data_IF_581886064775
#
_entry.id   IF_581886064775
#
_cell.length_a   1.000
_cell.length_b   1.000
_cell.length_c   1.000
_cell.angle_alpha   90.00
_cell.angle_beta   90.00
_cell.angle_gamma   90.00
#
_symmetry.space_group_name_H-M   'P 1'
#
loop_
_entity.id
_entity.type
_entity.pdbx_description
1 polymer ?
#
# COMPACT_ATOMS: atom_id res chain seq x y z
N UNK A 1 -15.78 -10.35 29.87
CA UNK A 1 -16.93 -10.48 31.52
C UNK A 1 -17.87 -9.84 30.42
N UNK A 2 -17.89 -8.51 29.97
CA UNK A 2 -18.72 -7.29 29.59
C UNK A 2 -19.98 -7.87 28.54
N UNK A 3 -19.52 -8.92 27.59
CA UNK A 3 -20.35 -9.74 27.16
C UNK A 3 -20.69 -11.48 27.01
N UNK A 4 -20.61 -11.35 28.44
CA UNK A 4 -20.64 -12.73 28.80
C UNK A 4 -20.13 -14.27 28.12
N UNK A 5 -18.61 -13.38 27.38
CA UNK A 5 -18.15 -14.75 26.31
C UNK A 5 -16.73 -14.94 27.25
N UNK A 6 -16.56 -16.32 27.23
CA UNK A 6 -15.93 -17.51 28.07
C UNK A 6 -14.38 -17.01 27.54
N UNK A 7 -13.06 -16.82 28.48
CA UNK A 7 -12.42 -16.80 27.80
C UNK A 7 -11.70 -17.32 26.92
N UNK A 8 -12.07 -19.22 26.79
CA UNK A 8 -11.75 -19.65 25.99
C UNK A 8 -12.40 -19.51 24.67
N UNK A 9 -13.41 -18.59 24.22
CA UNK A 9 -13.69 -18.43 23.21
C UNK A 9 -13.30 -16.98 22.21
N UNK A 10 -12.01 -16.65 22.86
CA UNK A 10 -11.71 -15.27 22.78
C UNK A 10 -10.05 -15.03 22.41
N UNK A 11 -10.31 -15.26 20.61
CA UNK A 11 -8.98 -15.51 20.14
C UNK A 11 -8.25 -14.18 20.25
N UNK A 12 -7.30 -13.92 20.61
CA UNK A 12 -6.34 -13.00 20.49
C UNK A 12 -4.61 -13.33 19.68
N UNK A 13 -4.42 -13.18 18.62
CA UNK A 13 -3.37 -13.56 17.64
C UNK A 13 -2.63 -12.44 17.19
N UNK A 14 -1.28 -12.67 17.19
CA UNK A 14 -0.44 -11.25 16.63
C UNK A 14 0.02 -11.89 15.20
N UNK A 15 -0.52 -11.09 14.54
CA UNK A 15 -0.60 -11.75 12.86
C UNK A 15 -0.01 -10.32 12.04
N UNK A 16 1.43 -9.91 12.86
CA UNK A 16 2.32 -8.92 12.10
C UNK A 16 2.52 -9.16 11.20
N UNK A 17 3.61 -10.27 11.61
CA UNK A 17 4.92 -10.50 10.75
C UNK A 17 4.25 -11.55 9.74
N UNK A 18 2.99 -11.93 9.71
CA UNK A 18 2.77 -12.79 8.20
C UNK A 18 2.14 -11.89 7.83
N UNK A 19 1.55 -10.59 8.21
CA UNK A 19 1.44 -9.34 7.38
C UNK A 19 1.66 -8.89 6.61
N UNK A 20 3.01 -8.64 6.95
CA UNK A 20 4.31 -7.94 6.45
C UNK A 20 4.97 -8.52 5.48
N UNK A 21 5.29 -9.85 5.74
CA UNK A 21 5.99 -10.35 4.96
C UNK A 21 5.33 -11.11 3.68
N UNK A 22 4.10 -11.75 3.79
CA UNK A 22 3.17 -12.39 2.93
C UNK A 22 2.00 -11.26 2.47
N UNK A 23 1.76 -10.11 2.56
CA UNK A 23 1.33 -8.95 2.45
C UNK A 23 1.38 -7.83 2.14
N UNK A 24 1.82 -7.33 2.76
CA UNK A 24 2.82 -5.87 2.52
C UNK A 24 3.96 -5.94 1.52
N UNK A 25 4.64 -7.32 1.86
CA UNK A 25 6.27 -6.69 0.96
C UNK A 25 5.63 -7.26 -0.44
N UNK A 26 4.92 -8.66 -0.73
CA UNK A 26 4.62 -8.59 -1.78
C UNK A 26 4.00 -7.29 -3.23
N UNK A 27 3.00 -6.62 -2.12
CA UNK A 27 2.45 -5.63 -2.67
C UNK A 27 3.20 -4.78 -3.02
N UNK A 28 4.45 -4.51 -2.38
CA UNK A 28 5.86 -3.60 -2.44
C UNK A 28 6.41 -3.90 -3.42
N UNK A 29 6.54 -5.52 -3.74
CA UNK A 29 7.79 -5.77 -5.11
C UNK A 29 6.67 -5.30 -6.10
N UNK A 30 5.20 -5.18 -6.61
CA UNK A 30 4.76 -4.28 -7.36
C UNK A 30 4.81 -2.65 -7.72
N UNK A 31 5.07 -2.11 -6.86
CA UNK A 31 5.32 -1.20 -6.44
C UNK A 31 3.67 -0.49 -6.76
N UNK A 32 2.80 -1.07 -5.48
CA UNK A 32 1.48 -0.75 -5.96
C UNK A 32 0.65 0.53 -5.83
N UNK A 33 0.11 1.37 -5.82
CA UNK A 33 -0.73 2.60 -5.80
C UNK A 33 -2.11 2.35 -6.62
N UNK A 34 -2.78 2.52 -5.69
CA UNK A 34 -3.88 2.59 -5.93
C UNK A 34 -4.64 4.27 -6.43
N UNK A 35 -5.25 4.46 -7.64
CA UNK A 35 -5.39 5.35 -8.40
C UNK A 35 -4.17 6.36 -8.46
N UNK A 36 -3.09 5.59 -8.26
CA UNK A 36 -1.50 6.05 -8.26
C UNK A 36 -0.80 6.85 -6.98
N UNK A 37 -1.30 7.26 -6.09
CA UNK A 37 -1.21 7.79 -4.76
C UNK A 37 -1.24 6.99 -3.24
N UNK A 38 -2.52 5.72 -3.28
CA UNK A 38 -2.97 5.35 -1.82
C UNK A 38 -2.43 3.85 -1.78
N UNK A 39 -1.40 3.40 -1.10
CA UNK A 39 -0.76 2.81 -0.68
C UNK A 39 -1.65 1.10 0.05
N UNK A 40 -2.80 1.08 0.08
CA UNK A 40 -3.86 0.13 0.08
C UNK A 40 -3.88 -0.36 1.69
N UNK A 41 -3.32 0.38 2.45
CA UNK A 41 -3.12 -0.27 3.67
C UNK A 41 -4.16 -0.80 4.44
N UNK A 42 -5.56 -0.22 4.09
CA UNK A 42 -6.58 -0.89 4.72
C UNK A 42 -7.08 -2.25 3.80
N UNK A 43 -7.05 -1.68 2.40
CA UNK A 43 -7.38 -3.13 1.52
C UNK A 43 -6.61 -4.48 1.72
N UNK A 44 -5.32 -4.31 2.10
CA UNK A 44 -4.49 -5.52 1.86
C UNK A 44 -4.90 -5.80 3.47
N UNK A 45 -5.12 -5.47 4.97
CA UNK A 45 -4.97 -6.08 6.01
C UNK A 45 -6.66 -6.81 5.54
N UNK A 46 -7.23 -6.99 4.93
CA UNK A 46 -9.01 -7.64 5.47
C UNK A 46 -8.63 -9.13 4.66
N UNK A 47 -7.90 -9.43 3.61
CA UNK A 47 -7.51 -10.67 3.14
C UNK A 47 -7.14 -11.77 3.96
N UNK A 48 -5.95 -11.47 4.88
CA UNK A 48 -5.44 -11.73 6.08
C UNK A 48 -6.14 -11.72 7.00
N UNK A 49 -7.35 -11.02 7.59
CA UNK A 49 -8.01 -11.17 8.89
C UNK A 49 -8.78 -11.86 8.39
N UNK A 50 -9.53 -12.27 7.10
CA UNK A 50 -10.62 -12.92 6.42
C UNK A 50 -9.78 -14.44 6.46
N UNK A 51 -8.59 -14.72 6.20
CA UNK A 51 -7.26 -16.39 6.27
C UNK A 51 -7.91 -16.66 7.53
N UNK A 52 -7.62 -16.01 8.97
CA UNK A 52 -7.47 -16.28 10.14
C UNK A 52 -8.99 -16.67 10.46
N UNK A 53 -9.79 -15.81 10.58
CA UNK A 53 -11.03 -15.55 10.71
C UNK A 53 -12.20 -17.59 10.13
N UNK A 54 -11.24 -17.37 9.04
CA UNK A 54 -11.75 -19.25 8.19
C UNK A 54 -11.28 -20.13 9.01
N UNK A 55 -9.46 -20.18 9.18
CA UNK A 55 -8.87 -20.55 10.01
C UNK A 55 -9.53 -21.26 11.40
N UNK A 56 -9.76 -20.29 12.24
CA UNK A 56 -10.58 -20.32 13.16
C UNK A 56 -12.04 -20.92 13.65
N UNK A 57 -12.63 -20.78 12.66
CA UNK A 57 -14.16 -21.59 11.91
C UNK A 57 -14.09 -22.93 11.96
N UNK A 58 -12.83 -23.03 11.22
CA UNK A 58 -12.42 -24.86 10.72
C UNK A 58 -12.25 -25.33 12.14
N UNK A 59 -11.08 -24.82 12.54
CA UNK A 59 -10.69 -25.17 14.83
C UNK A 59 -11.67 -25.40 15.46
N UNK A 60 -12.92 -24.44 15.18
CA UNK A 60 -13.81 -24.85 16.10
C UNK A 60 -15.36 -25.40 15.67
N UNK A 61 -15.39 -25.32 14.43
CA UNK A 61 -16.37 -26.65 13.80
C UNK A 61 -17.56 -25.39 13.54
N UNK A 62 -17.13 -24.07 12.99
CA UNK A 62 -17.80 -22.96 12.94
C UNK A 62 -18.58 -22.93 11.81
N UNK A 63 -20.40 -22.81 11.10
CA UNK A 63 -20.37 -22.84 9.80
C UNK A 63 -20.37 -21.58 9.38
N UNK A 64 -19.90 -20.32 9.94
CA UNK A 64 -20.53 -18.96 9.62
C UNK A 64 -19.14 -17.96 10.02
N UNK A 65 -18.56 -17.19 9.44
CA UNK A 65 -18.19 -15.47 10.22
C UNK A 65 -19.08 -14.82 10.46
N UNK A 66 -18.58 -14.01 10.81
CA UNK A 66 -19.58 -12.61 10.89
C UNK A 66 -18.47 -11.25 11.04
N UNK A 67 -19.04 -9.84 10.87
CA UNK A 67 -18.42 -9.14 10.60
C UNK A 67 -18.92 -7.84 11.08
N UNK A 68 -18.38 -6.97 11.29
CA UNK A 68 -19.00 -5.30 11.23
C UNK A 68 -19.19 -4.22 10.43
N UNK A 69 -18.67 -4.77 9.13
CA UNK A 69 -17.91 -3.72 8.39
C UNK A 69 -19.61 -3.14 7.26
N UNK A 70 -19.40 -2.07 7.55
CA UNK A 70 -20.53 -0.93 7.40
C UNK A 70 -21.20 -1.15 5.49
N UNK A 71 -22.50 -1.53 5.30
CA UNK A 71 -22.63 -1.60 4.02
C UNK A 71 -22.81 -0.67 2.92
N UNK A 72 -21.91 0.65 3.21
CA UNK A 72 -21.38 0.93 1.86
C UNK A 72 -19.96 1.90 1.83
N UNK A 73 -18.90 0.56 2.86
CA UNK A 73 -17.74 0.38 2.57
C UNK A 73 -17.28 -0.57 2.15
N UNK A 74 -16.24 -0.39 1.34
CA UNK A 74 -15.68 -1.73 0.36
C UNK A 74 -14.84 -2.51 1.14
N UNK A 75 -15.15 -2.19 2.26
CA UNK A 75 -14.17 -3.40 3.49
C UNK A 75 -15.45 -4.63 3.71
N UNK A 76 -16.57 -4.74 3.59
CA UNK A 76 -17.62 -5.83 3.20
C UNK A 76 -17.15 -6.55 2.52
N UNK A 77 -16.88 -6.31 0.74
CA UNK A 77 -16.34 -6.71 -0.11
C UNK A 77 -14.87 -7.52 -0.09
N UNK A 78 -14.04 -6.96 0.63
CA UNK A 78 -13.10 -7.65 0.71
C UNK A 78 -12.77 -8.93 1.51
N UNK A 79 -13.59 -8.90 3.05
CA UNK A 79 -14.02 -10.11 3.91
C UNK A 79 -14.19 -10.94 3.29
N UNK A 80 -15.73 -10.70 2.77
CA UNK A 80 -16.81 -11.73 2.17
C UNK A 80 -15.86 -12.44 0.73
N UNK A 81 -15.26 -11.73 -0.61
CA UNK A 81 -14.96 -12.21 -1.49
C UNK A 81 -13.54 -12.97 -0.82
N UNK A 82 -12.81 -12.44 0.65
CA UNK A 82 -11.56 -13.64 0.41
C UNK A 82 -11.93 -14.66 1.23
N UNK A 83 -13.06 -14.44 2.48
CA UNK A 83 -13.97 -15.89 2.62
C UNK A 83 -14.48 -16.83 1.69
N UNK A 84 -15.14 -16.57 0.71
CA UNK A 84 -15.76 -17.28 -0.05
C UNK A 84 -14.53 -17.60 -0.99
N UNK A 85 -13.52 -16.96 -1.09
CA UNK A 85 -12.31 -18.07 -1.91
C UNK A 85 -11.29 -18.99 -0.72
N UNK A 86 -11.48 -19.06 -0.12
CA UNK A 86 -11.25 -19.67 1.34
C UNK A 86 -11.80 -21.12 1.75
N UNK A 87 -13.05 -20.65 1.68
CA UNK A 87 -14.54 -21.71 1.99
C UNK A 87 -15.52 -21.15 1.67
N UNK A 88 -15.89 -21.72 0.02
CA UNK A 88 -16.75 -21.05 -0.42
C UNK A 88 -18.42 -21.65 0.20
N UNK A 89 -18.26 -23.08 1.10
CA UNK A 89 -19.64 -22.91 1.68
C UNK A 89 -19.88 -22.54 2.84
N UNK A 90 -18.77 -21.73 4.01
CA UNK A 90 -18.70 -20.59 4.78
C UNK A 90 -20.24 -19.41 4.57
N UNK A 91 -20.88 -19.56 5.69
CA UNK A 91 -22.17 -18.61 5.68
C UNK A 91 -21.54 -17.22 6.39
N UNK A 92 -21.97 -16.37 5.46
CA UNK A 92 -21.57 -14.84 5.97
C UNK A 92 -22.32 -14.18 6.97
N UNK A 93 -22.32 -13.22 8.13
CA UNK A 93 -23.38 -12.55 9.08
C UNK A 93 -22.98 -11.36 9.11
N UNK A 94 -23.79 -10.16 7.88
CA UNK A 94 -23.10 -8.93 7.88
C UNK A 94 -24.37 -8.10 8.58
N UNK A 95 -24.60 -7.81 9.81
CA UNK A 95 -25.41 -7.15 10.46
C UNK A 95 -26.17 -5.89 10.01
N UNK A 96 -25.10 -5.28 9.27
CA UNK A 96 -25.32 -3.60 9.06
C UNK A 96 -26.32 -3.92 7.80
N UNK A 97 -26.35 -5.18 6.85
CA UNK A 97 -27.17 -5.07 5.74
C UNK A 97 -28.86 -5.86 6.06
N UNK A 98 -28.45 -6.38 7.73
CA UNK A 98 -29.71 -7.18 7.86
C UNK A 98 -30.64 -6.46 8.84
N UNK A 99 -29.61 -5.67 9.80
CA UNK A 99 -30.40 -5.24 11.18
C UNK A 99 -31.17 -3.66 10.75
N UNK A 100 -32.34 -3.20 11.51
CA UNK A 100 -32.45 -1.75 11.28
C UNK A 100 -31.58 -1.00 11.82
N UNK A 101 -30.72 -1.35 11.87
CA UNK A 101 -29.04 -0.06 12.96
C UNK A 101 -28.59 0.92 12.10
N UNK A 102 -28.99 1.06 10.82
CA UNK A 102 -28.85 1.69 9.98
C UNK A 102 -28.15 2.94 9.62
N UNK A 103 -27.52 3.75 11.45
CA UNK A 103 -27.01 4.83 11.43
C UNK A 103 -26.34 4.76 12.81
N UNK A 104 -25.40 5.74 12.75
CA UNK A 104 -24.60 5.70 14.24
C UNK A 104 -25.62 6.34 15.14
N UNK A 105 -26.71 6.54 15.14
CA UNK A 105 -27.49 7.71 15.79
C UNK A 105 -28.58 6.44 16.68
N UNK A 106 -29.12 5.39 15.67
CA UNK A 106 -29.98 3.85 16.08
C UNK A 106 -28.72 3.05 16.84
N UNK A 107 -27.59 2.93 16.41
CA UNK A 107 -26.52 2.11 17.24
C UNK A 107 -26.03 2.65 18.75
N UNK A 108 -25.50 3.83 18.64
CA UNK A 108 -25.81 4.95 20.30
C UNK A 108 -27.11 4.14 21.01
N UNK A 109 -28.14 4.10 20.49
CA UNK A 109 -29.53 4.12 20.74
C UNK A 109 -29.84 2.61 21.72
N UNK A 110 -29.15 1.87 20.50
CA UNK A 110 -29.29 0.44 21.01
C UNK A 110 -28.18 0.34 21.56
N UNK A 111 -27.01 0.38 21.86
CA UNK A 111 -25.99 0.58 23.00
C UNK A 111 -26.82 0.77 24.23
N UNK A 112 -27.45 1.67 24.92
CA UNK A 112 -27.70 2.18 25.91
C UNK A 112 -28.94 1.19 25.94
N UNK A 113 -30.09 1.62 25.09
CA UNK A 113 -30.59 -0.15 25.53
C UNK A 113 -30.54 -1.24 26.24
N UNK A 114 -29.14 -1.84 25.51
CA UNK A 114 -28.74 -2.94 26.25
C UNK A 114 -27.73 -2.86 26.98
N UNK A 115 -27.52 -1.70 27.53
CA UNK A 115 -25.76 -1.27 28.69
C UNK A 115 -25.04 -1.86 27.58
N UNK A 116 -24.56 -1.97 26.51
CA UNK A 116 -23.18 -2.03 26.06
C UNK A 116 -21.99 -0.46 26.22
N UNK A 117 -21.13 -0.92 27.21
CA UNK A 117 -20.73 0.42 27.36
C UNK A 117 -20.10 1.06 25.97
N UNK A 118 -20.22 2.15 26.15
CA UNK A 118 -19.59 3.11 24.88
C UNK A 118 -18.98 4.08 25.45
N UNK A 119 -17.42 4.32 25.26
CA UNK A 119 -16.08 5.12 25.46
C UNK A 119 -16.95 6.43 25.43
N UNK A 120 -16.83 7.31 26.69
CA UNK A 120 -17.55 8.49 26.64
C UNK A 120 -17.08 9.88 25.70
N UNK A 121 -15.52 9.33 24.90
CA UNK A 121 -15.23 10.30 24.19
C UNK A 121 -15.70 10.24 22.82
N UNK A 122 -16.56 8.57 22.46
CA UNK A 122 -17.00 8.63 21.28
C UNK A 122 -18.93 9.00 21.24
N UNK A 123 -19.03 9.46 22.20
CA UNK A 123 -20.99 10.18 22.26
C UNK A 123 -20.76 11.39 22.16
N UNK A 124 -19.87 12.27 22.18
CA UNK A 124 -20.08 13.80 21.78
C UNK A 124 -19.10 14.45 20.77
N UNK A 125 -17.72 13.52 20.37
CA UNK A 125 -16.97 14.25 19.55
C UNK A 125 -16.01 13.40 18.73
N UNK A 126 -16.82 11.83 18.38
CA UNK A 126 -15.63 10.97 17.74
C UNK A 126 -16.09 11.77 16.24
N UNK A 127 -15.18 12.90 15.87
CA UNK A 127 -15.91 13.72 14.36
C UNK A 127 -15.51 12.55 12.60
N UNK A 128 -14.70 11.30 13.27
CA UNK A 128 -14.26 10.23 11.89
C UNK A 128 -14.37 9.34 12.43
N UNK A 129 -14.03 8.25 11.25
CA UNK A 129 -13.69 6.94 11.71
C UNK A 129 -12.26 6.56 11.80
N UNK A 130 -11.58 5.47 12.02
CA UNK A 130 -9.90 5.26 12.00
C UNK A 130 -9.91 3.84 12.26
N UNK A 131 -9.00 3.83 11.18
CA UNK A 131 -8.70 2.60 10.99
C UNK A 131 -7.01 2.45 11.01
N UNK A 132 -6.18 1.57 11.97
CA UNK A 132 -5.29 1.43 11.85
C UNK A 132 -4.82 -0.53 11.85
N UNK A 133 -3.04 0.28 11.19
CA UNK A 133 -2.61 -1.38 10.97
C UNK A 133 -1.03 -1.05 11.23
N UNK A 134 -0.57 -1.91 11.25
CA UNK A 134 1.11 -1.89 11.00
C UNK A 134 1.64 -1.13 9.75
N UNK A 135 0.85 -1.31 8.85
CA UNK A 135 1.44 -0.20 7.41
C UNK A 135 0.82 1.11 7.64
N UNK A 136 -0.40 1.66 8.19
CA UNK A 136 -0.84 3.20 8.02
C UNK A 136 -2.04 2.96 9.07
N UNK A 137 -2.13 4.09 8.94
CA UNK A 137 -3.50 4.32 9.59
C UNK A 137 -4.50 5.34 8.78
N UNK A 138 -6.13 5.41 8.32
CA UNK A 138 -6.96 5.64 7.41
C UNK A 138 -7.72 6.32 8.59
N UNK A 139 -8.15 7.83 8.07
CA UNK A 139 -9.10 8.48 9.01
C UNK A 139 -10.91 9.26 7.57
N UNK A 140 -11.40 9.03 8.14
CA UNK A 140 -12.71 8.97 7.47
C UNK A 140 -13.98 9.72 8.14
N UNK A 141 -15.01 10.36 7.68
CA UNK A 141 -16.17 10.96 7.57
C UNK A 141 -16.07 12.10 8.47
N UNK A 142 -17.79 12.68 8.81
CA UNK A 142 -17.92 14.12 9.48
C UNK A 142 -17.21 14.97 8.96
N UNK A 143 -16.08 15.42 9.44
CA UNK A 143 -15.47 17.05 9.25
C UNK A 143 -14.80 16.81 7.97
N UNK A 144 -14.24 15.95 7.92
CA UNK A 144 -13.81 14.98 6.55
C UNK A 144 -14.12 14.83 5.38
N UNK A 145 -15.71 14.53 5.79
CA UNK A 145 -16.74 14.61 4.23
C UNK A 145 -16.79 15.83 3.53
N UNK A 146 -16.19 17.13 4.20
CA UNK A 146 -16.30 18.18 2.90
C UNK A 146 -15.00 18.30 2.62
N UNK A 147 -14.68 17.85 0.85
CA UNK A 147 -13.36 18.02 0.36
C UNK A 147 -13.03 18.94 0.03
N UNK A 148 -13.78 20.38 0.73
CA UNK A 148 -13.58 22.24 0.53
C UNK A 148 -12.38 22.87 1.58
N UNK A 149 -12.35 21.58 2.59
CA UNK A 149 -12.07 21.68 4.16
C UNK A 149 -10.71 21.11 4.40
N UNK A 150 -9.84 22.09 4.94
CA UNK A 150 -8.40 21.24 5.09
C UNK A 150 -8.88 20.13 6.36
N UNK A 151 -8.04 19.25 6.08
CA UNK A 151 -7.92 18.02 7.00
C UNK A 151 -7.77 18.82 8.50
N UNK A 152 -7.92 19.17 9.57
CA UNK A 152 -7.49 19.36 10.87
C UNK A 152 -6.38 18.32 11.24
N UNK A 153 -5.17 19.50 11.71
CA UNK A 153 -3.87 18.43 12.49
C UNK A 153 -4.58 17.33 13.38
N UNK A 154 -5.17 17.16 14.33
CA UNK A 154 -5.67 16.29 15.55
C UNK A 154 -6.28 15.27 14.67
N UNK A 155 -6.53 15.12 13.49
CA UNK A 155 -6.47 13.70 12.73
C UNK A 155 -5.48 12.79 12.35
N UNK A 156 -4.04 13.48 12.25
CA UNK A 156 -2.85 12.81 11.97
C UNK A 156 -2.27 11.99 13.24
N UNK A 157 -2.49 10.95 13.51
CA UNK A 157 -1.92 10.08 14.66
C UNK A 157 -0.55 9.47 14.67
N UNK A 158 0.09 9.44 13.50
CA UNK A 158 1.50 8.49 13.10
C UNK A 158 2.94 9.80 13.10
N UNK A 159 2.36 10.94 12.73
CA UNK A 159 2.94 12.00 11.81
C UNK A 159 3.07 13.25 12.42
N UNK A 160 4.05 13.68 12.54
CA UNK A 160 3.93 15.07 13.02
C UNK A 160 4.21 16.12 11.62
N UNK A 161 3.42 17.35 11.71
CA UNK A 161 3.35 18.23 10.77
C UNK A 161 4.73 18.14 9.98
N UNK A 162 4.50 18.52 8.49
CA UNK A 162 5.83 18.88 8.46
C UNK A 162 7.05 19.86 9.32
N UNK A 163 6.08 21.05 9.04
CA UNK A 163 6.35 22.17 10.14
C UNK A 163 7.18 21.67 11.19
N UNK A 164 6.44 21.40 12.17
CA UNK A 164 7.08 20.64 13.68
C UNK A 164 8.02 19.74 13.26
N UNK A 165 7.88 19.19 12.23
CA UNK A 165 9.40 18.01 12.18
C UNK A 165 10.51 18.22 12.59
N UNK A 166 11.35 17.16 12.67
CA UNK A 166 12.43 17.35 12.91
C UNK A 166 13.42 18.56 12.11
N UNK A 167 13.98 19.23 12.58
CA UNK A 167 14.57 20.06 11.28
C UNK A 167 16.27 20.24 11.08
N UNK A 168 16.77 18.96 11.05
CA UNK A 168 17.65 18.23 10.75
C UNK A 168 17.68 17.10 10.06
N UNK A 169 18.14 17.10 8.68
CA UNK A 169 17.85 15.66 7.80
C UNK A 169 18.46 14.55 8.04
N UNK A 170 17.62 13.83 8.13
CA UNK A 170 18.05 11.99 8.78
C UNK A 170 18.71 11.36 7.52
N UNK A 171 19.59 10.36 7.37
CA UNK A 171 20.13 9.26 6.42
C UNK A 171 19.98 8.06 6.87
N UNK A 172 19.04 7.22 6.02
CA UNK A 172 19.08 5.67 6.62
C UNK A 172 19.47 4.82 5.07
N UNK A 173 19.65 3.76 5.13
CA UNK A 173 20.01 2.90 4.78
C UNK A 173 19.22 0.94 4.70
N UNK A 174 18.21 1.22 3.58
CA UNK A 174 17.04 0.10 3.73
C UNK A 174 18.61 -1.05 2.41
N UNK A 175 18.56 -1.82 3.28
CA UNK A 175 19.26 -3.33 2.02
C UNK A 175 17.94 -4.00 1.52
N UNK A 176 18.25 -4.53 0.72
CA UNK A 176 17.09 -5.70 -0.07
C UNK A 176 17.64 -6.90 -0.25
N UNK A 177 17.32 -7.28 -0.81
CA UNK A 177 17.14 -9.06 -1.27
C UNK A 177 16.00 -9.66 -1.99
N UNK A 178 15.88 -9.83 -3.54
CA UNK A 178 15.00 -9.81 -4.25
C UNK A 178 13.78 -9.33 -4.13
N UNK A 179 14.06 -8.03 -4.05
CA UNK A 179 12.81 -7.17 -4.01
C UNK A 179 12.36 -6.84 -2.57
N UNK A 180 12.77 -7.67 -1.59
CA UNK A 180 12.35 -7.93 -0.09
C UNK A 180 12.98 -7.06 0.68
N UNK A 181 12.59 -5.93 1.75
CA UNK A 181 13.22 -5.19 2.36
C UNK A 181 14.09 -5.97 3.22
N UNK A 182 15.41 -6.26 4.15
CA UNK A 182 15.91 -7.56 4.99
C UNK A 182 17.24 -6.84 5.81
N UNK A 183 16.93 -5.16 5.87
CA UNK A 183 18.09 -4.50 7.00
C UNK A 183 17.43 -3.13 6.73
N UNK A 184 17.92 -2.49 7.76
CA UNK A 184 17.86 -0.80 8.17
C UNK A 184 19.13 -0.32 8.85
N UNK A 185 20.19 0.15 7.92
CA UNK A 185 21.48 0.85 8.68
C UNK A 185 22.53 -0.32 9.31
N UNK A 186 22.42 -1.28 8.08
CA UNK A 186 23.40 -2.29 8.45
C UNK A 186 22.66 -3.51 9.64
N UNK A 187 21.16 -3.30 10.11
CA UNK A 187 21.00 -3.69 11.33
C UNK A 187 19.88 -4.99 10.25
N UNK A 188 19.39 -6.39 10.20
CA UNK A 188 18.77 -7.15 9.84
C UNK A 188 18.18 -7.09 10.71
N UNK A 189 16.77 -6.89 10.39
CA UNK A 189 15.65 -7.19 11.03
C UNK A 189 14.77 -7.98 10.62
N UNK A 190 13.14 -8.96 11.40
CA UNK A 190 11.83 -9.11 10.84
C UNK A 190 11.18 -8.50 9.80
N UNK A 191 10.23 -8.62 9.49
CA UNK A 191 9.64 -7.86 8.32
C UNK A 191 8.70 -6.50 9.21
N UNK A 192 8.18 -7.35 10.09
CA UNK A 192 7.47 -6.36 10.97
C UNK A 192 7.69 -5.57 11.88
N UNK A 193 9.23 -6.21 12.25
CA UNK A 193 10.22 -4.73 12.86
C UNK A 193 10.80 -3.72 12.29
N UNK A 194 11.30 -4.28 10.55
CA UNK A 194 11.42 -3.36 9.76
C UNK A 194 10.35 -2.20 9.80
N UNK A 195 9.33 -2.55 9.56
CA UNK A 195 8.10 -1.55 8.85
C UNK A 195 8.08 -0.58 10.25
N UNK A 196 7.94 -1.47 11.09
CA UNK A 196 7.80 -0.86 12.61
C UNK A 196 8.61 0.37 12.67
N UNK A 197 10.07 0.32 12.52
CA UNK A 197 11.09 1.54 12.61
C UNK A 197 11.52 2.04 11.66
N UNK A 198 10.62 1.94 10.71
CA UNK A 198 10.55 2.57 9.37
C UNK A 198 9.12 4.18 9.55
N UNK A 199 8.40 2.99 10.27
CA UNK A 199 6.82 3.95 10.80
C UNK A 199 7.39 5.17 11.58
N UNK A 200 8.17 4.64 12.64
CA UNK A 200 8.76 5.45 14.15
C UNK A 200 9.78 6.49 13.21
N UNK A 201 10.95 6.23 12.43
CA UNK A 201 11.44 7.25 11.26
C UNK A 201 10.49 8.19 10.64
N UNK A 202 9.57 7.30 9.64
CA UNK A 202 9.12 8.72 8.94
C UNK A 202 7.98 9.34 9.55
N UNK A 203 7.40 8.79 10.76
CA UNK A 203 6.58 9.50 11.59
C UNK A 203 7.01 10.88 12.14
N UNK A 204 8.17 10.80 12.45
CA UNK A 204 8.97 12.03 13.28
C UNK A 204 9.62 13.07 11.97
N UNK A 205 9.52 12.94 11.00
CA UNK A 205 9.59 13.43 10.24
C UNK A 205 9.06 14.13 9.08
N UNK A 206 7.48 13.92 9.57
CA UNK A 206 6.19 13.86 8.94
C UNK A 206 5.49 13.45 7.64
N UNK A 207 6.48 12.30 7.18
CA UNK A 207 6.59 11.40 5.92
C UNK A 207 5.34 10.89 6.33
N UNK A 208 4.79 11.09 4.89
CA UNK A 208 3.96 9.56 4.61
C UNK A 208 2.11 10.56 4.83
N UNK A 209 1.86 11.41 4.64
CA UNK A 209 0.64 12.02 4.60
C UNK A 209 0.21 12.17 3.37
N UNK A 210 -1.09 11.84 3.24
CA UNK A 210 -1.74 11.60 2.15
C UNK A 210 -3.86 12.12 2.77
N UNK A 211 -4.03 13.16 1.97
CA UNK A 211 -5.28 13.85 1.38
C UNK A 211 -5.97 12.97 0.62
N UNK A 212 -6.79 12.24 0.18
CA UNK A 212 -7.34 11.75 -1.00
C UNK A 212 -8.84 11.41 -1.62
N UNK A 213 -9.30 11.98 -2.09
CA UNK A 213 -10.70 11.59 -2.76
C UNK A 213 -10.23 10.81 -3.98
N UNK A 214 -10.84 9.41 -3.59
CA UNK A 214 -10.85 7.95 -3.64
C UNK A 214 -12.43 7.87 -4.54
N UNK A 215 -12.14 6.84 -6.03
CA UNK A 215 -13.60 6.19 -6.22
C UNK A 215 -13.16 4.79 -5.47
N UNK A 216 -14.67 4.50 -4.69
CA UNK A 216 -14.56 3.22 -3.95
C UNK A 216 -14.86 2.01 -5.20
N UNK A 217 -14.60 0.77 -4.86
CA UNK A 217 -15.35 -0.61 -5.77
C UNK A 217 -16.99 -0.23 -5.93
N UNK A 218 -17.52 0.14 -4.38
CA UNK A 218 -19.08 -0.26 -3.88
C UNK A 218 -19.77 1.52 -5.26
N UNK A 219 -18.96 2.48 -5.99
CA UNK A 219 -19.17 3.51 -7.26
C UNK A 219 -19.24 4.45 -6.46
N UNK A 220 -19.15 5.16 -5.50
CA UNK A 220 -19.01 6.55 -4.63
C UNK A 220 -17.54 6.69 -4.69
N UNK A 221 -17.47 8.57 -4.72
CA UNK A 221 -16.08 8.80 -4.09
C UNK A 221 -16.24 8.99 -2.73
N UNK A 222 -15.00 9.16 -2.31
CA UNK A 222 -14.82 8.80 -0.90
C UNK A 222 -13.41 9.75 -0.35
N UNK A 223 -13.43 10.60 0.22
CA UNK A 223 -12.23 11.22 0.95
C UNK A 223 -11.77 10.43 2.20
N UNK A 224 -10.42 9.89 2.13
CA UNK A 224 -9.79 9.56 3.34
C UNK A 224 -8.50 9.97 3.89
N UNK A 225 -8.36 10.34 4.58
CA UNK A 225 -6.47 10.77 5.28
C UNK A 225 -5.99 9.64 5.95
N UNK A 226 -4.53 9.20 5.09
CA UNK A 226 -3.65 8.50 5.41
C UNK A 226 -2.75 9.00 5.68
N UNK A 227 -2.14 8.02 6.62
CA UNK A 227 -0.51 8.07 7.17
C UNK A 227 -0.21 6.81 7.04
N UNK A 228 0.78 6.81 5.88
CA UNK A 228 1.36 5.89 5.76
C UNK A 228 3.41 5.89 5.84
N UNK A 229 3.57 6.42 6.97
CA UNK A 229 5.48 6.79 6.85
C UNK A 229 6.00 5.55 6.27
N UNK A 230 6.43 4.09 6.94
CA UNK A 230 7.16 3.64 6.79
C UNK A 230 7.01 3.05 5.44
N UNK A 231 5.84 2.90 4.65
CA UNK A 231 5.50 2.74 3.43
C UNK A 231 5.88 3.37 2.69
N UNK A 232 5.89 5.00 2.86
CA UNK A 232 6.16 6.01 1.78
C UNK A 232 7.66 5.56 1.92
N UNK A 233 8.59 5.57 2.79
CA UNK A 233 10.13 5.09 3.03
C UNK A 233 10.31 3.99 2.18
N UNK A 234 9.33 2.90 2.06
CA UNK A 234 9.60 1.64 1.41
C UNK A 234 9.41 1.77 -0.16
N UNK A 235 8.13 2.40 -0.55
CA UNK A 235 8.13 2.61 -1.90
C UNK A 235 9.41 3.27 -2.48
N UNK A 236 9.77 4.34 -1.13
CA UNK A 236 10.84 5.32 -2.67
C UNK A 236 12.19 4.21 -2.85
N UNK A 237 12.56 3.69 -1.44
CA UNK A 237 13.89 2.84 -1.37
C UNK A 237 13.69 1.95 -2.22
N UNK A 238 12.58 0.69 -2.57
CA UNK A 238 11.91 -0.01 -3.11
C UNK A 238 12.36 0.50 -5.37
N UNK A 239 11.80 1.55 -5.67
CA UNK A 239 11.62 2.13 -6.64
C UNK A 239 13.38 2.37 -6.85
N UNK A 240 14.30 3.66 -5.77
CA UNK A 240 15.76 3.43 -5.97
C UNK A 240 16.15 1.94 -6.51
N UNK A 241 16.13 0.47 -5.94
CA UNK A 241 17.11 0.00 -6.19
C UNK A 241 16.48 -1.00 -7.25
N UNK A 242 15.68 -0.37 -7.81
CA UNK A 242 14.90 -1.26 -9.00
C UNK A 242 15.54 -0.52 -10.36
N UNK A 243 15.76 0.76 -9.72
CA UNK A 243 16.21 1.97 -11.41
C UNK A 243 17.89 1.26 -12.03
N UNK A 244 18.62 0.74 -10.73
CA UNK A 244 19.99 0.03 -11.33
C UNK A 244 19.55 -1.33 -11.67
N UNK A 245 18.62 -2.31 -11.17
CA UNK A 245 18.51 -3.37 -11.24
C UNK A 245 17.93 -4.21 -12.30
N UNK A 246 16.67 -3.60 -12.99
CA UNK A 246 15.92 -3.37 -13.87
C UNK A 246 16.42 -2.87 -15.54
N UNK A 247 16.01 -3.68 -16.47
CA UNK A 247 16.33 -3.01 -17.72
C UNK A 247 15.29 -2.63 -18.06
N UNK A 248 15.43 -1.26 -18.86
CA UNK A 248 13.93 -0.79 -19.31
C UNK A 248 12.73 -0.99 -19.83
N UNK A 249 12.78 -2.84 -20.39
CA UNK A 249 11.82 -3.51 -20.92
C UNK A 249 10.95 -3.57 -19.65
N UNK A 250 11.51 -4.62 -18.90
CA UNK A 250 11.22 -5.06 -17.57
C UNK A 250 10.21 -3.87 -16.95
N UNK A 251 11.21 -2.53 -16.20
CA UNK A 251 10.75 -2.03 -15.84
C UNK A 251 9.13 -1.31 -15.93
N UNK A 252 9.22 -0.89 -17.66
CA UNK A 252 7.42 -0.73 -18.13
C UNK A 252 6.88 -1.62 -17.89
N UNK A 253 7.18 -2.62 -18.84
CA UNK A 253 5.89 -3.96 -18.48
C UNK A 253 5.69 -3.64 -16.97
N UNK A 254 6.41 -3.88 -15.77
CA UNK A 254 5.63 -3.66 -14.46
C UNK A 254 5.45 -2.58 -14.07
N UNK A 255 5.51 -1.57 -14.38
CA UNK A 255 4.39 0.06 -14.28
C UNK A 255 3.57 -0.56 -14.55
N UNK A 256 3.41 -0.84 -16.19
CA UNK A 256 1.83 -0.93 -16.72
C UNK A 256 1.13 -2.02 -15.90
N UNK A 257 1.45 -3.48 -15.33
CA UNK A 257 0.98 -4.24 -14.68
C UNK A 257 0.37 -4.08 -13.37
N UNK A 258 1.21 -2.48 -12.31
CA UNK A 258 1.19 -1.78 -10.94
C UNK A 258 -0.63 -1.50 -10.96
N UNK A 259 -1.21 -0.84 -11.71
CA UNK A 259 -2.79 0.11 -12.07
C UNK A 259 -3.26 -1.42 -11.61
N UNK A 260 -3.34 -2.40 -12.40
CA UNK A 260 -4.38 -3.53 -12.27
C UNK A 260 -4.02 -4.74 -11.32
N UNK A 261 -2.98 -4.45 -10.59
CA UNK A 261 -2.36 -5.19 -9.47
C UNK A 261 -2.85 -4.57 -8.38
N UNK A 262 -2.82 -3.10 -8.18
CA UNK A 262 -3.43 -2.48 -7.10
C UNK A 262 -4.98 -2.35 -6.72
N UNK A 263 -5.65 -2.33 -8.14
CA UNK A 263 -6.92 -2.70 -8.46
C UNK A 263 -7.55 -3.34 -7.64
N UNK A 264 -7.19 -4.63 -7.88
CA UNK A 264 -7.38 -6.02 -7.98
C UNK A 264 -7.34 -5.63 -5.76
N UNK A 265 -6.01 -5.56 -5.27
CA UNK A 265 -6.06 -5.19 -4.17
C UNK A 265 -7.21 -4.71 -3.58
N UNK A 266 -7.55 -3.61 -3.89
CA UNK A 266 -8.29 -2.22 -3.66
C UNK A 266 -10.07 -3.09 -3.33
N UNK A 267 -9.91 -4.09 -4.55
CA UNK A 267 -11.38 -4.41 -5.14
C UNK A 267 -11.70 -5.82 -4.41
N UNK A 268 -10.83 -6.27 -3.20
CA UNK A 268 -10.48 -7.24 -1.97
C UNK A 268 -10.63 -8.79 -3.22
N UNK A 269 -9.59 -8.62 -4.23
CA UNK A 269 -9.46 -9.79 -5.42
C UNK A 269 -8.52 -10.52 -5.03
N UNK A 270 -7.69 -10.41 -3.65
CA UNK A 270 -6.43 -10.85 -3.29
C UNK A 270 -5.96 -12.37 -3.50
N UNK A 271 -7.23 -13.16 -3.37
CA UNK A 271 -6.86 -14.82 -3.52
C UNK A 271 -7.51 -15.10 -4.97
N UNK A 272 -7.58 -14.14 -5.74
CA UNK A 272 -7.99 -14.38 -7.46
C UNK A 272 -7.06 -15.27 -8.18
N UNK A 273 -7.21 -15.63 -9.31
CA UNK A 273 -6.00 -16.32 -9.98
C UNK A 273 -5.49 -15.33 -10.86
N UNK A 274 -6.17 -14.34 -11.55
CA UNK A 274 -5.20 -12.91 -11.88
C UNK A 274 -4.35 -12.28 -10.78
N UNK A 275 -4.31 -12.34 -9.57
CA UNK A 275 -3.86 -11.64 -8.68
C UNK A 275 -2.34 -12.48 -8.51
N UNK A 276 -2.62 -14.01 -8.45
CA UNK A 276 -1.44 -15.31 -8.92
C UNK A 276 -0.30 -14.78 -9.84
N UNK A 277 -1.31 -14.71 -10.77
CA UNK A 277 -0.52 -14.46 -12.51
C UNK A 277 0.45 -13.29 -12.04
N UNK A 278 -0.66 -11.94 -11.76
CA UNK A 278 0.35 -10.81 -11.83
C UNK A 278 1.58 -10.92 -10.46
N UNK A 279 0.92 -11.64 -9.30
CA UNK A 279 2.19 -11.79 -8.64
C UNK A 279 3.43 -12.41 -9.52
N UNK A 280 3.28 -13.61 -10.03
CA UNK A 280 4.22 -14.27 -10.40
C UNK A 280 5.46 -13.18 -11.52
N UNK A 281 4.41 -12.93 -12.25
CA UNK A 281 4.88 -11.77 -13.14
C UNK A 281 5.95 -10.74 -12.46
N UNK A 282 5.69 -10.54 -11.52
CA UNK A 282 5.88 -9.18 -10.81
C UNK A 282 7.18 -9.83 -10.19
N UNK A 283 7.48 -11.45 -9.32
CA UNK A 283 8.68 -11.93 -8.15
C UNK A 283 9.19 -12.28 -9.19
N UNK A 284 9.09 -12.37 -10.13
CA UNK A 284 10.09 -12.33 -11.49
C UNK A 284 10.61 -11.68 -12.27
N UNK A 285 10.04 -10.57 -11.92
CA UNK A 285 10.87 -9.03 -11.87
C UNK A 285 12.03 -8.92 -11.04
N UNK A 286 11.95 -9.31 -9.99
CA UNK A 286 12.59 -9.37 -8.56
C UNK A 286 13.47 -10.34 -8.30
N UNK A 287 13.81 -10.93 -9.14
CA UNK A 287 15.24 -12.27 -8.67
C UNK A 287 16.92 -11.29 -8.80
N UNK A 288 16.97 -10.54 -9.39
CA UNK A 288 17.89 -9.17 -9.41
C UNK A 288 17.62 -7.98 -8.25
N UNK A 289 16.97 -7.54 -7.97
CA UNK A 289 16.65 -6.47 -6.89
C UNK A 289 16.87 -6.33 -5.75
N UNK A 290 18.76 -6.89 -5.30
CA UNK A 290 19.30 -6.94 -4.50
C UNK A 290 20.58 -5.86 -4.28
N UNK A 291 20.61 -5.37 -3.30
CA UNK A 291 21.36 -3.91 -2.93
C UNK A 291 20.73 -3.60 -1.75
N UNK A 292 21.84 -1.96 -1.93
CA UNK A 292 21.50 -1.05 -1.07
C UNK A 292 21.18 0.61 -1.76
N UNK A 293 19.99 0.81 -0.75
CA UNK A 293 19.99 2.44 -1.18
C UNK A 293 19.33 3.21 0.19
N UNK A 294 20.08 4.16 0.05
CA UNK A 294 20.32 5.33 1.40
C UNK A 294 19.46 6.66 0.44
N UNK A 295 18.35 6.76 1.89
CA UNK A 295 17.60 7.49 1.64
C UNK A 295 18.04 8.63 2.48
N UNK A 296 17.47 10.22 2.06
CA UNK A 296 17.41 11.22 3.20
C UNK A 296 15.95 11.44 3.36
N UNK A 297 15.41 11.78 4.99
CA UNK A 297 14.39 12.14 5.24
C UNK A 297 14.38 13.63 5.81
N UNK A 298 13.65 14.56 5.20
CA UNK A 298 13.52 16.24 5.80
C UNK A 298 11.78 16.28 5.64
N UNK A 299 11.43 17.05 7.02
CA UNK A 299 10.22 17.77 6.72
C UNK A 299 9.40 17.62 5.57
N UNK A 300 8.63 16.35 5.98
CA UNK A 300 7.56 15.40 5.45
C UNK A 300 8.59 14.50 3.83
N UNK A 301 9.75 14.85 3.29
CA UNK A 301 10.31 14.33 2.47
C UNK A 301 11.00 13.36 2.44
N UNK A 302 11.35 12.00 1.82
CA UNK A 302 11.99 11.33 1.48
C UNK A 302 12.66 11.12 0.11
N UNK A 303 13.85 10.81 0.00
CA UNK A 303 14.74 11.11 -1.42
C UNK A 303 15.67 9.97 -1.40
N UNK A 304 15.52 9.14 -2.45
CA UNK A 304 17.05 8.39 -2.63
C UNK A 304 17.81 9.47 -3.25
N UNK A 305 19.17 9.23 -2.33
CA UNK A 305 20.41 9.81 -2.65
C UNK A 305 21.69 8.90 -3.35
N UNK A 306 21.80 7.63 -2.98
CA UNK A 306 22.56 6.73 -3.39
C UNK A 306 21.87 5.44 -3.19
N UNK A 307 22.39 4.71 -4.24
CA UNK A 307 22.30 3.33 -4.49
C UNK A 307 23.11 2.40 -4.87
N UNK A 308 23.13 0.88 -4.58
CA UNK A 308 24.31 0.15 -4.90
C UNK A 308 23.87 -1.21 -5.18
N UNK A 309 24.12 -1.81 -6.21
CA UNK A 309 24.22 -3.43 -6.28
C UNK A 309 24.96 -3.76 -6.95
N UNK A 310 25.40 -5.24 -6.33
CA UNK A 310 26.21 -6.26 -7.36
C UNK A 310 25.51 -6.67 -9.05
N UNK A 311 23.90 -6.62 -8.83
CA UNK A 311 23.56 -6.71 -10.40
C UNK A 311 22.98 -5.90 -10.94
N UNK A 312 23.81 -4.11 -10.59
CA UNK A 312 23.46 -3.47 -11.81
C UNK A 312 23.37 -3.24 -13.15
N UNK A 313 22.63 -3.12 -13.56
CA UNK A 313 22.73 -2.83 -15.25
C UNK A 313 23.45 -1.21 -15.53
N UNK A 314 23.92 -0.35 -14.57
CA UNK A 314 24.37 0.64 -14.82
C UNK A 314 25.77 0.72 -14.61
N UNK A 315 26.53 0.91 -15.91
CA UNK A 315 27.87 0.80 -16.53
C UNK A 315 28.28 2.40 -17.04
N UNK A 316 29.32 2.82 -15.80
CA UNK A 316 29.97 4.00 -15.79
C UNK A 316 30.85 3.97 -17.48
N UNK A 317 31.10 3.07 -17.98
CA UNK A 317 32.10 3.29 -18.96
C UNK A 317 31.35 3.67 -20.28
N UNK A 318 29.74 3.18 -20.16
CA UNK A 318 28.96 3.48 -21.37
C UNK A 318 28.13 4.48 -21.20
N UNK A 319 27.91 4.97 -20.08
CA UNK A 319 27.09 6.30 -19.85
C UNK A 319 28.03 8.11 -19.49
N UNK A 320 29.52 7.48 -19.36
CA UNK A 320 30.50 8.76 -19.26
C UNK A 320 30.17 9.23 -20.25
N UNK A 321 30.86 10.90 -20.27
CA UNK A 321 30.86 11.76 -21.42
C UNK A 321 32.20 12.12 -21.60
N UNK A 322 33.34 10.86 -20.56
CA UNK A 322 34.51 11.43 -21.22
C UNK A 322 35.16 10.48 -21.74
N UNK A 323 36.24 9.86 -22.70
CA UNK A 323 36.69 8.89 -22.99
C UNK A 323 36.63 7.84 -22.36
N UNK A 324 35.53 6.70 -23.30
CA UNK A 324 34.79 5.58 -23.31
C UNK A 324 35.80 4.92 -23.70
N UNK A 325 37.38 4.69 -24.27
CA UNK A 325 37.87 3.76 -25.09
C UNK A 325 37.22 2.78 -25.57
N UNK A 326 36.17 3.29 -26.89
CA UNK A 326 35.50 2.84 -27.75
C UNK A 326 34.34 1.69 -27.30
N UNK A 327 33.95 1.78 -25.58
CA UNK A 327 32.69 0.95 -25.28
C UNK A 327 31.50 1.41 -25.52
N UNK A 328 31.72 2.76 -26.32
CA UNK A 328 30.26 2.99 -27.44
C UNK A 328 30.18 3.62 -28.64
N UNK A 329 30.07 3.21 -29.86
CA UNK A 329 30.35 4.04 -30.93
C UNK A 329 29.24 4.80 -31.84
N UNK A 330 28.96 6.16 -31.03
CA UNK A 330 28.43 7.27 -31.01
C UNK A 330 27.34 7.33 -32.29
N UNK A 331 28.21 6.54 -33.19
CA UNK A 331 27.79 6.52 -34.80
C UNK A 331 26.49 5.79 -35.13
N UNK A 332 26.58 4.65 -34.09
CA UNK A 332 24.94 3.56 -34.66
C UNK A 332 24.12 4.62 -34.15
N UNK A 333 23.61 5.37 -33.17
CA UNK A 333 23.06 5.76 -33.57
C UNK A 333 22.16 6.82 -34.51
N UNK A 334 23.14 7.52 -35.13
CA UNK A 334 22.94 7.49 -36.30
C UNK A 334 21.37 6.97 -37.37
N UNK A 335 21.91 5.66 -37.72
CA UNK A 335 21.21 4.39 -38.39
C UNK A 335 19.71 4.16 -37.49
N UNK A 336 19.96 4.32 -36.23
CA UNK A 336 18.71 3.54 -35.34
C UNK A 336 18.02 5.33 -35.66
N UNK A 337 17.95 6.12 -35.24
CA UNK A 337 17.52 7.53 -35.26
C UNK A 337 16.67 7.99 -36.75
N UNK A 338 17.51 7.61 -37.94
CA UNK A 338 17.11 7.36 -39.19
C UNK A 338 15.89 6.39 -39.33
N UNK A 339 16.10 5.11 -39.32
CA UNK A 339 15.27 3.95 -39.22
C UNK A 339 13.56 4.55 -38.33
N UNK A 340 14.22 5.06 -36.77
CA UNK A 340 12.58 5.52 -36.10
C UNK A 340 11.82 6.66 -36.95
N UNK A 341 13.28 7.56 -37.39
CA UNK A 341 12.70 8.88 -37.74
C UNK A 341 11.26 8.72 -39.43
N UNK A 342 11.26 7.30 -39.70
CA UNK A 342 11.02 7.45 -41.22
C UNK A 342 9.54 7.29 -41.15
N UNK A 343 8.87 6.78 -39.88
CA UNK A 343 7.19 7.36 -40.27
C UNK A 343 6.85 8.10 -39.79
N UNK A 344 8.00 9.18 -38.93
CA UNK A 344 7.61 10.74 -38.94
C UNK A 344 7.58 11.49 -39.83
N UNK A 345 8.71 11.33 -41.01
CA UNK A 345 8.81 11.74 -41.97
C UNK A 345 7.80 11.91 -43.27
N UNK A 346 7.10 10.09 -43.05
CA UNK A 346 6.18 10.11 -44.41
C UNK A 346 5.01 10.62 -43.73
N UNK A 347 4.69 10.54 -42.38
CA UNK A 347 3.28 11.38 -41.86
C UNK A 347 3.44 13.06 -42.07
N UNK A 348 4.90 13.69 -42.14
CA UNK A 348 5.09 14.81 -42.22
C UNK A 348 5.44 15.59 -43.51
N UNK A 349 5.49 14.78 -44.40
CA UNK A 349 5.53 14.70 -46.08
C UNK A 349 3.63 14.91 -46.15
N UNK A 350 3.09 13.71 -46.26
CA UNK A 350 1.47 13.70 -46.08
C UNK A 350 1.03 14.84 -45.91
N UNK A 351 1.08 15.20 -44.07
CA UNK A 351 0.78 16.99 -43.85
C UNK A 351 0.82 17.91 -44.99
N UNK A 352 1.90 18.08 -45.47
CA UNK A 352 2.46 19.20 -46.46
C UNK A 352 1.79 19.03 -47.81
N UNK A 353 1.20 17.94 -48.45
CA UNK A 353 0.55 17.41 -49.26
C UNK A 353 -0.53 18.06 -49.35
N UNK A 354 -1.73 18.23 -48.27
CA UNK A 354 -2.81 18.67 -48.07
C UNK A 354 -2.82 20.03 -47.30
N UNK A 355 -1.54 20.90 -47.53
CA UNK A 355 -1.62 22.10 -47.15
C UNK A 355 -1.34 22.70 -48.62
#
# INVERSE_FOLDING_TARGET
ELLGISPENIYIEDIREEFVKDFVFPMFRANALYEGLYLLGTSIARPLISKRLIEIAHEVGADAIAHGATGKGNDQVRFELSAYALDPDIKVVAPWREWDLSSRSKLIEFAEKHQIPISKDKRGEAPFSVDANLLHTSSEGKVLEDPSKEAPEYVYQRTVSPEEAVDEPEFIEVGFCKGDPISLNNKELSPANLLKELNTIGGRHGVGRLDLVEGRFVGMKSRGIYETPGGTILLEAHRGIEQITLDRGASHLKDQLMPQYAELIYNGFWFSPEREMLQAAIDKSQEYVTGYVRLKLYKGAVRTVSRWSNYSLYSEEHVTFEDDAGAYDQKDAAGFIKLNALRLRLIAMRNKRNT
#
